data_IF_299246490653
#
_entry.id   IF_299246490653
#
_cell.length_a   1.000
_cell.length_b   1.000
_cell.length_c   1.000
_cell.angle_alpha   90.00
_cell.angle_beta   90.00
_cell.angle_gamma   90.00
#
_symmetry.space_group_name_H-M   'P 1'
#
loop_
_entity.id
_entity.type
_entity.pdbx_description
1 polymer ?
#
# COMPACT_ATOMS: atom_id res chain seq x y z
N UNK A 1 24.00 -14.11 -25.64
CA UNK A 1 23.49 -12.85 -26.55
C UNK A 1 22.59 -12.44 -25.44
N UNK A 2 22.62 -11.75 -24.00
CA UNK A 2 21.92 -11.36 -23.16
C UNK A 2 21.99 -9.99 -23.77
N UNK A 3 20.91 -9.70 -23.74
CA UNK A 3 20.53 -8.55 -23.50
C UNK A 3 20.47 -7.40 -22.72
N UNK A 4 21.42 -6.40 -22.69
CA UNK A 4 21.18 -5.57 -21.68
C UNK A 4 20.32 -4.67 -21.10
N UNK A 5 19.58 -5.29 -20.21
CA UNK A 5 18.56 -4.01 -19.83
C UNK A 5 18.41 -2.91 -20.03
N UNK A 6 17.73 -2.14 -20.07
CA UNK A 6 18.06 -0.26 -19.91
C UNK A 6 17.93 -0.75 -18.54
N UNK A 7 18.20 0.38 -17.68
CA UNK A 7 18.15 0.85 -16.27
C UNK A 7 16.46 0.99 -16.19
N UNK A 8 15.61 0.10 -15.74
CA UNK A 8 14.47 0.45 -15.07
C UNK A 8 14.00 1.25 -13.81
N UNK A 9 14.45 2.63 -14.16
CA UNK A 9 14.06 3.40 -13.52
C UNK A 9 13.10 2.69 -11.95
N UNK A 10 13.43 2.63 -10.36
CA UNK A 10 13.15 1.77 -9.55
C UNK A 10 12.87 3.41 -8.52
N UNK A 11 11.71 2.84 -7.27
CA UNK A 11 11.56 4.12 -6.65
C UNK A 11 11.21 3.42 -5.23
N UNK A 12 12.26 3.58 -3.97
CA UNK A 12 12.76 3.24 -2.90
C UNK A 12 11.42 4.39 -2.09
N UNK A 13 10.82 3.08 -1.01
CA UNK A 13 9.69 4.03 -0.92
C UNK A 13 10.73 4.28 0.78
N UNK A 14 10.65 5.63 0.79
CA UNK A 14 11.28 6.34 2.32
C UNK A 14 10.39 6.72 3.26
N UNK A 15 9.29 5.94 3.20
CA UNK A 15 7.88 5.56 4.28
C UNK A 15 7.64 7.10 4.57
N UNK A 16 7.72 7.75 3.63
CA UNK A 16 6.68 9.37 3.90
C UNK A 16 5.55 9.19 4.41
N UNK A 17 4.40 8.56 4.14
CA UNK A 17 3.34 8.36 4.43
C UNK A 17 2.28 9.30 3.84
N UNK A 18 2.81 9.87 2.93
CA UNK A 18 2.05 10.64 1.99
C UNK A 18 1.14 10.05 0.96
N UNK A 19 1.27 8.97 0.61
CA UNK A 19 0.52 7.73 -0.10
C UNK A 19 -0.78 7.56 0.94
N UNK A 20 -0.85 6.84 2.58
CA UNK A 20 -2.01 6.99 2.86
C UNK A 20 -2.32 7.80 3.38
N UNK A 21 -2.24 9.36 2.82
CA UNK A 21 -3.30 10.31 3.37
C UNK A 21 -3.65 10.64 2.07
N UNK A 22 -3.66 10.22 0.36
CA UNK A 22 -4.27 10.74 -0.46
C UNK A 22 -6.03 10.05 -0.44
N UNK A 23 -6.76 10.59 -0.92
CA UNK A 23 -8.15 9.84 -0.98
C UNK A 23 -8.08 8.87 -2.11
N UNK A 24 -8.98 7.46 -1.54
CA UNK A 24 -8.74 6.64 -2.71
C UNK A 24 -9.50 5.36 -1.69
N UNK A 25 -9.80 3.87 -2.32
CA UNK A 25 -9.44 2.96 -2.14
C UNK A 25 -7.99 2.00 -1.93
N UNK A 26 -7.77 1.55 -1.05
CA UNK A 26 -6.70 0.38 -0.66
C UNK A 26 -7.54 -0.83 -0.49
N UNK A 27 -7.74 -1.66 -2.07
CA UNK A 27 -8.24 -2.65 -1.99
C UNK A 27 -7.69 -3.62 -1.47
N UNK A 28 -8.33 -4.49 -0.70
CA UNK A 28 -7.48 -5.81 0.03
C UNK A 28 -8.68 -7.10 -0.35
N UNK A 29 -7.53 -8.37 -0.79
CA UNK A 29 -8.29 -9.69 -0.81
C UNK A 29 -7.90 -10.52 0.57
N UNK A 30 -9.08 -11.66 0.12
CA UNK A 30 -8.81 -12.52 1.30
C UNK A 30 -7.70 -12.90 2.08
N UNK A 31 -6.56 -12.91 1.37
CA UNK A 31 -5.15 -13.47 1.91
C UNK A 31 -4.63 -12.53 2.70
N UNK A 32 -5.06 -11.19 1.86
CA UNK A 32 -4.24 -9.67 2.22
C UNK A 32 -4.93 -9.34 3.92
N UNK A 33 -6.11 -9.81 3.91
CA UNK A 33 -6.81 -9.79 5.08
C UNK A 33 -6.35 -10.30 6.12
N UNK A 34 -6.18 -12.31 5.96
CA UNK A 34 -5.57 -12.84 6.62
C UNK A 34 -4.73 -12.74 7.20
N UNK A 35 -3.24 -11.82 6.19
CA UNK A 35 -1.80 -11.56 6.36
C UNK A 35 -1.84 -10.56 7.37
N UNK A 36 -2.86 -9.08 7.48
CA UNK A 36 -2.84 -7.90 7.71
C UNK A 36 -3.39 -8.31 9.43
N UNK A 37 -4.46 -9.22 9.80
CA UNK A 37 -5.23 -9.50 10.61
C UNK A 37 -4.04 -10.54 11.79
N UNK A 38 -3.70 -11.53 11.18
CA UNK A 38 -2.69 -11.82 12.03
C UNK A 38 -1.06 -11.08 12.61
N UNK A 39 -0.60 -10.36 11.53
CA UNK A 39 0.37 -9.48 11.53
C UNK A 39 -0.16 -8.25 13.08
N UNK A 40 -0.78 -7.80 13.19
CA UNK A 40 -1.95 -6.50 13.92
C UNK A 40 -2.45 -7.70 15.22
N UNK A 41 -2.07 -8.96 14.90
CA UNK A 41 -2.60 -9.74 16.39
C UNK A 41 -4.22 -9.75 16.25
N UNK A 42 -5.10 -9.94 15.59
CA UNK A 42 -6.66 -9.97 15.36
C UNK A 42 -7.35 -10.78 14.69
N UNK A 43 -8.41 -11.31 15.54
CA UNK A 43 -9.38 -11.78 14.40
C UNK A 43 -9.27 -11.47 12.99
N UNK A 44 -9.85 -12.24 12.23
CA UNK A 44 -10.03 -11.61 10.52
C UNK A 44 -11.10 -11.21 10.40
N UNK A 45 -12.18 -11.63 11.45
CA UNK A 45 -13.96 -10.99 11.31
C UNK A 45 -13.68 -9.56 12.06
N UNK A 46 -12.64 -9.52 13.41
CA UNK A 46 -12.91 -8.44 13.70
C UNK A 46 -12.21 -7.58 12.90
N UNK A 47 -11.25 -7.90 12.15
CA UNK A 47 -10.27 -6.86 11.44
C UNK A 47 -11.55 -6.45 9.91
N UNK A 48 -12.01 -7.08 9.57
CA UNK A 48 -13.07 -6.92 8.64
C UNK A 48 -14.20 -5.53 8.94
N UNK A 49 -14.47 -6.11 10.27
CA UNK A 49 -15.46 -5.08 10.62
C UNK A 49 -14.93 -3.88 11.33
N UNK A 50 -14.03 -3.85 12.27
CA UNK A 50 -13.24 -2.82 12.79
C UNK A 50 -12.74 -1.87 11.59
N UNK A 51 -11.26 -2.50 10.59
CA UNK A 51 -10.97 -2.07 9.76
C UNK A 51 -10.91 -1.79 8.32
N UNK A 52 -12.12 -2.26 7.84
CA UNK A 52 -12.54 -2.39 6.50
C UNK A 52 -14.01 -1.70 6.30
N UNK A 53 -14.52 -1.69 5.17
CA UNK A 53 -15.66 -0.71 4.47
C UNK A 53 -15.73 -1.36 3.28
N UNK A 54 -16.67 -1.64 3.07
CA UNK A 54 -17.51 -2.10 1.38
C UNK A 54 -17.16 -1.08 0.58
N UNK A 55 -16.78 -1.62 -0.34
CA UNK A 55 -16.29 -0.45 -1.56
C UNK A 55 -17.56 -0.04 -1.90
N UNK A 56 -17.76 1.33 -2.85
CA UNK A 56 -18.47 1.73 -3.50
C UNK A 56 -19.51 1.08 -4.65
N UNK A 57 -18.54 -0.05 -5.19
CA UNK A 57 -18.89 -1.04 -6.21
C UNK A 57 -19.55 -2.92 -5.92
N UNK A 58 -19.77 -2.30 -4.07
CA UNK A 58 -19.89 -3.89 -3.58
C UNK A 58 -19.11 -4.56 -4.10
N UNK A 59 -18.07 -5.16 -4.66
CA UNK A 59 -17.02 -6.37 -5.01
C UNK A 59 -15.96 -6.38 -4.38
N UNK A 60 -15.96 -5.75 -3.08
CA UNK A 60 -14.82 -6.33 -2.44
C UNK A 60 -14.57 -5.51 -1.19
N UNK A 61 -13.52 -5.15 -0.35
CA UNK A 61 -12.94 -4.76 0.57
C UNK A 61 -12.05 -3.67 0.15
N UNK A 62 -12.44 -2.43 1.32
CA UNK A 62 -10.83 -1.34 1.02
C UNK A 62 -11.00 -1.06 3.10
N UNK A 63 -9.63 -0.63 2.94
CA UNK A 63 -9.25 -0.15 4.51
C UNK A 63 -9.96 0.90 4.65
N UNK A 64 -10.55 1.31 5.41
CA UNK A 64 -11.37 2.76 5.92
C UNK A 64 -10.18 3.95 6.25
N UNK A 65 -10.95 4.85 5.91
CA UNK A 65 -10.18 6.14 6.55
C UNK A 65 -10.41 6.68 7.52
N UNK A 66 -9.43 7.10 8.19
CA UNK A 66 -9.26 7.66 9.98
C UNK A 66 -10.00 9.20 9.76
N UNK A 67 -10.71 9.91 10.69
CA UNK A 67 -11.36 10.98 11.14
C UNK A 67 -10.71 11.80 10.11
N UNK A 68 -9.38 12.19 10.02
CA UNK A 68 -8.92 13.02 9.05
C UNK A 68 -8.95 12.91 7.30
N UNK A 69 -9.68 11.57 6.48
CA UNK A 69 -9.44 11.02 5.65
C UNK A 69 -8.12 10.51 5.51
N UNK A 70 -7.16 10.46 6.02
CA UNK A 70 -5.98 9.52 6.18
C UNK A 70 -6.22 8.10 6.31
N UNK A 71 -5.77 7.03 5.48
CA UNK A 71 -5.71 5.47 5.83
C UNK A 71 -6.05 5.47 7.22
N UNK A 72 -6.65 4.31 7.43
CA UNK A 72 -6.99 3.83 9.34
C UNK A 72 -5.39 3.32 9.72
N UNK A 73 -4.32 2.81 8.79
CA UNK A 73 -3.34 2.07 9.33
C UNK A 73 -2.10 3.24 9.27
N UNK A 74 -2.32 4.42 8.99
CA UNK A 74 -1.25 5.46 9.36
C UNK A 74 -1.18 5.75 10.86
N UNK A 75 0.02 5.86 10.94
CA UNK A 75 0.57 6.47 12.07
C UNK A 75 1.80 7.43 12.21
N UNK A 76 2.10 8.08 13.66
CA UNK A 76 2.95 8.98 13.52
C UNK A 76 3.79 8.78 13.15
N UNK A 77 4.63 6.92 13.12
CA UNK A 77 5.56 6.58 12.96
C UNK A 77 5.51 5.65 11.59
N UNK A 78 4.23 6.59 10.57
CA UNK A 78 4.21 5.58 9.46
C UNK A 78 3.04 4.77 9.21
N UNK A 79 3.18 4.11 8.04
CA UNK A 79 2.24 2.70 7.85
C UNK A 79 2.38 1.53 8.84
N UNK A 80 1.07 1.39 9.87
CA UNK A 80 2.14 0.34 10.65
C UNK A 80 2.00 -1.52 10.49
N UNK A 81 1.11 -1.68 8.99
CA UNK A 81 1.10 -2.51 8.67
C UNK A 81 2.46 -3.26 6.94
N UNK A 82 3.33 -1.74 7.63
CA UNK A 82 4.20 -1.65 6.39
C UNK A 82 4.55 -2.95 6.04
N UNK A 83 5.05 -3.71 7.30
CA UNK A 83 6.15 -5.26 6.60
C UNK A 83 4.17 -6.08 6.33
N UNK A 84 3.55 -6.55 6.10
CA UNK A 84 1.93 -6.97 5.17
C UNK A 84 1.73 -6.13 4.70
N UNK A 85 2.01 -4.70 3.94
CA UNK A 85 0.87 -4.17 3.06
C UNK A 85 0.68 -4.73 1.98
N UNK A 86 -1.19 -4.32 1.67
CA UNK A 86 -1.50 -4.92 0.64
C UNK A 86 -0.55 -4.93 -0.74
N UNK A 87 -0.48 -5.37 -1.39
CA UNK A 87 0.02 -5.61 -3.12
C UNK A 87 -0.53 -4.18 -3.74
N UNK A 88 -2.02 -3.96 -3.48
CA UNK A 88 -1.86 -1.97 -3.82
C UNK A 88 -0.99 -1.12 -3.30
N UNK A 89 -0.48 -1.34 -2.33
CA UNK A 89 0.09 -0.48 -1.56
C UNK A 89 1.51 -0.82 -1.67
N UNK A 90 1.62 -1.85 -1.79
CA UNK A 90 3.15 -2.93 -2.10
C UNK A 90 3.95 -2.48 -3.63
N UNK A 91 3.08 -2.23 -4.73
CA UNK A 91 3.05 -2.72 -6.06
C UNK A 91 3.54 -0.98 -5.91
N UNK A 92 2.60 -0.13 -5.59
CA UNK A 92 3.05 1.10 -5.62
C UNK A 92 4.81 1.92 -5.15
N UNK A 93 4.81 2.75 -6.54
CA UNK A 93 4.52 3.42 -7.43
C UNK A 93 5.27 2.49 -8.95
N UNK A 94 5.82 1.05 -8.51
CA UNK A 94 6.68 0.67 -9.83
C UNK A 94 5.89 0.10 -10.54
N UNK A 95 4.90 -0.96 -9.87
CA UNK A 95 4.33 -1.97 -10.96
C UNK A 95 3.14 -1.31 -10.69
N UNK A 96 2.53 -0.54 -10.25
CA UNK A 96 1.35 0.55 -10.19
C UNK A 96 1.48 2.01 -9.80
N UNK A 97 1.26 2.79 -10.79
CA UNK A 97 0.60 4.33 -10.46
C UNK A 97 -0.54 4.93 -11.38
N UNK A 98 -0.14 6.51 -11.13
CA UNK A 98 -1.35 7.52 -11.49
C UNK A 98 -0.61 8.36 -12.11
N UNK A 99 -1.18 9.53 -12.92
CA UNK A 99 -0.33 10.53 -13.95
C UNK A 99 -0.25 11.17 -12.31
N UNK A 100 1.27 12.18 -12.38
CA UNK A 100 1.33 13.03 -11.22
C UNK A 100 1.79 12.26 -9.60
N UNK A 101 1.14 11.60 -9.59
CA UNK A 101 1.60 10.61 -8.16
C UNK A 101 3.55 10.84 -7.57
N UNK A 102 4.32 11.34 -8.71
CA UNK A 102 5.83 11.80 -8.33
C UNK A 102 5.38 13.57 -7.53
N UNK A 103 4.58 14.21 -7.93
CA UNK A 103 4.15 15.31 -6.99
C UNK A 103 4.15 15.21 -5.60
N UNK A 104 3.07 13.77 -5.58
CA UNK A 104 2.63 13.97 -4.03
C UNK A 104 3.57 12.58 -3.20
N UNK A 105 4.47 11.70 -3.71
CA UNK A 105 4.99 10.91 -3.13
C UNK A 105 6.54 11.33 -3.23
N UNK A 106 6.92 11.18 -1.65
CA UNK A 106 8.15 11.44 -1.69
C UNK A 106 9.21 10.14 -1.56
N UNK A 107 9.08 9.02 -3.18
CA UNK A 107 9.81 8.14 -3.31
C UNK A 107 11.33 8.10 -3.74
N UNK A 108 12.03 7.78 -3.43
CA UNK A 108 13.32 8.00 -3.68
C UNK A 108 13.74 6.73 -5.10
N UNK A 109 14.04 7.82 -6.29
CA UNK A 109 14.33 7.31 -7.28
C UNK A 109 16.35 6.41 -7.07
N UNK A 110 15.94 5.72 -7.34
CA UNK A 110 17.29 4.73 -7.53
C UNK A 110 17.73 3.81 -8.60
N UNK A 111 18.85 3.74 -9.48
CA UNK A 111 18.91 3.07 -10.95
C UNK A 111 19.59 1.95 -10.42
N UNK A 112 18.74 1.35 -9.66
CA UNK A 112 19.09 -0.21 -9.56
C UNK A 112 17.17 -1.15 -9.25
N UNK A 113 17.37 -1.76 -9.57
CA UNK A 113 15.91 -3.19 -9.27
C UNK A 113 16.90 -4.16 -8.16
N UNK A 114 15.67 -4.29 -7.35
CA UNK A 114 16.20 -4.57 -5.89
C UNK A 114 16.02 -6.05 -6.71
N UNK A 115 17.02 -7.11 -6.12
CA UNK A 115 16.55 -8.28 -5.72
C UNK A 115 15.37 -8.70 -5.23
N UNK A 116 14.05 -9.93 -6.06
CA UNK A 116 13.38 -10.25 -5.50
C UNK A 116 13.55 -10.41 -4.06
N UNK A 117 13.01 -9.97 -2.94
CA UNK A 117 12.70 -11.15 -1.44
C UNK A 117 11.80 -11.92 -1.57
#
# INVERSE_FOLDING_TARGET
MAEEGSPTTWYECTRCGACCRWAGDVCIEEDEVREIALFLEMDEQAFINECCRLRANRKGLSIKDAADGACLMLTENGCRINPVKPRQCRDFPNKWNFPGWRELCRAREVNQTPEPR
#
